data_IF_156822416282
#
_entry.id   IF_156822416282
#
_cell.length_a   1.000
_cell.length_b   1.000
_cell.length_c   1.000
_cell.angle_alpha   90.00
_cell.angle_beta   90.00
_cell.angle_gamma   90.00
#
_symmetry.space_group_name_H-M   'P 1'
#
loop_
_entity.id
_entity.type
_entity.pdbx_description
1 polymer ?
#
# COMPACT_ATOMS: atom_id res chain seq x y z
N UNK A 1 26.18 30.05 19.12
CA UNK A 1 25.04 29.99 20.09
C UNK A 1 23.73 29.16 18.06
N UNK A 2 23.47 27.60 18.62
CA UNK A 2 22.21 27.58 17.40
C UNK A 2 21.38 28.57 17.87
N UNK A 3 20.68 29.30 16.51
CA UNK A 3 19.13 30.12 16.47
C UNK A 3 18.22 29.43 17.08
N UNK A 4 17.37 29.90 18.41
CA UNK A 4 16.57 29.21 18.73
C UNK A 4 15.34 30.20 18.03
N UNK A 5 13.93 29.66 17.85
CA UNK A 5 12.78 30.16 17.79
C UNK A 5 11.80 29.15 18.66
N UNK A 6 10.71 30.03 18.54
CA UNK A 6 9.47 30.08 19.51
C UNK A 6 8.62 29.75 18.27
N UNK A 7 7.54 29.24 19.24
CA UNK A 7 6.15 28.65 18.50
C UNK A 7 5.38 29.69 17.35
N UNK A 8 5.55 31.22 17.92
CA UNK A 8 5.21 32.21 17.26
C UNK A 8 5.48 32.51 16.08
N UNK A 9 7.16 32.43 16.03
CA UNK A 9 7.79 32.70 14.83
C UNK A 9 8.22 31.60 13.76
N UNK A 10 7.13 31.07 13.29
CA UNK A 10 7.18 30.16 12.38
C UNK A 10 7.47 30.34 11.09
N UNK A 11 6.94 31.38 10.76
CA UNK A 11 7.54 32.27 9.41
C UNK A 11 8.98 32.02 9.01
N UNK A 12 10.01 33.12 10.57
CA UNK A 12 11.18 32.67 10.40
C UNK A 12 11.72 31.31 10.08
N UNK A 13 11.20 30.12 10.47
CA UNK A 13 11.40 28.67 10.51
C UNK A 13 11.44 28.41 8.32
N UNK A 14 9.97 29.03 7.93
CA UNK A 14 9.82 28.73 7.17
C UNK A 14 11.31 29.66 6.04
N UNK A 15 11.50 30.63 6.50
CA UNK A 15 12.51 31.33 5.56
C UNK A 15 14.01 30.19 5.35
N UNK A 16 14.70 29.62 6.96
CA UNK A 16 15.45 28.80 7.60
C UNK A 16 15.24 28.04 6.38
N UNK A 17 14.23 26.93 6.47
CA UNK A 17 14.24 26.00 5.43
C UNK A 17 14.45 26.10 4.17
N UNK A 18 13.63 27.23 3.53
CA UNK A 18 13.88 27.95 2.70
C UNK A 18 15.46 28.01 2.16
N UNK A 19 16.20 28.78 2.86
CA UNK A 19 17.38 28.69 2.84
C UNK A 19 18.44 27.48 3.04
N UNK A 20 17.69 26.37 2.89
CA UNK A 20 18.87 25.36 3.15
C UNK A 20 18.86 25.04 4.33
N UNK A 21 18.42 25.53 5.32
CA UNK A 21 18.68 24.75 6.66
C UNK A 21 18.15 23.61 7.06
N UNK A 22 18.45 23.03 7.95
CA UNK A 22 17.50 22.14 8.84
C UNK A 22 16.91 22.86 10.23
N UNK A 23 15.89 22.38 10.78
CA UNK A 23 15.16 22.50 11.78
C UNK A 23 15.26 21.23 12.62
N UNK A 24 15.61 21.45 14.06
CA UNK A 24 14.88 20.51 15.06
C UNK A 24 13.76 20.97 15.64
N UNK A 25 12.93 20.35 15.72
CA UNK A 25 11.45 20.40 16.47
C UNK A 25 10.54 19.22 16.73
N UNK A 26 10.21 19.91 17.49
CA UNK A 26 8.91 18.89 18.32
C UNK A 26 8.11 18.30 17.34
N UNK A 27 7.35 16.79 17.55
CA UNK A 27 6.86 16.42 16.34
C UNK A 27 5.65 15.68 17.36
N UNK A 28 4.69 15.21 17.25
CA UNK A 28 3.38 14.49 17.38
C UNK A 28 3.93 13.50 18.41
N UNK A 29 5.07 13.10 17.97
CA UNK A 29 5.53 11.34 18.51
C UNK A 29 7.42 11.69 19.26
N UNK A 30 7.79 12.18 18.29
CA UNK A 30 9.52 12.49 19.26
C UNK A 30 10.23 13.80 18.45
N UNK A 31 10.95 14.06 19.07
CA UNK A 31 11.76 15.55 18.46
C UNK A 31 12.38 15.16 17.03
N UNK A 32 12.35 15.62 16.30
CA UNK A 32 12.87 15.57 14.44
C UNK A 32 13.72 16.64 14.27
N UNK A 33 14.28 16.04 13.07
CA UNK A 33 14.90 17.34 12.27
C UNK A 33 14.66 17.38 11.15
N UNK A 34 14.00 18.40 10.42
CA UNK A 34 13.41 18.83 8.92
C UNK A 34 14.09 19.31 8.41
N UNK A 35 13.99 18.85 6.79
CA UNK A 35 14.50 19.67 5.76
C UNK A 35 14.02 19.93 4.79
N UNK A 36 14.07 20.71 3.90
CA UNK A 36 13.99 20.71 2.44
C UNK A 36 14.60 19.51 1.32
N UNK A 37 15.55 19.45 2.10
CA UNK A 37 16.27 18.21 1.22
C UNK A 37 17.01 16.92 2.61
N UNK A 38 17.12 15.49 2.18
CA UNK A 38 17.41 14.66 2.90
C UNK A 38 19.12 14.59 2.85
N UNK A 39 19.48 14.93 2.19
CA UNK A 39 20.62 15.46 2.14
C UNK A 39 22.14 16.12 3.18
N UNK A 40 20.93 17.25 3.89
CA UNK A 40 20.98 18.00 4.67
C UNK A 40 21.19 16.81 5.99
N UNK A 41 20.19 16.32 6.31
CA UNK A 41 20.09 15.35 7.29
C UNK A 41 20.91 14.67 7.43
N UNK A 42 21.06 13.77 6.22
CA UNK A 42 22.51 13.01 6.12
C UNK A 42 23.52 13.17 6.51
N UNK A 43 24.02 14.14 5.77
CA UNK A 43 25.24 14.96 6.29
C UNK A 43 25.40 15.55 8.10
N UNK A 44 24.55 16.47 8.47
CA UNK A 44 23.93 16.55 10.08
C UNK A 44 24.32 15.48 10.73
N UNK A 45 23.80 14.34 10.61
CA UNK A 45 23.64 13.08 11.18
C UNK A 45 24.46 12.45 11.12
N UNK A 46 25.68 12.79 10.19
CA UNK A 46 26.18 11.29 9.55
C UNK A 46 25.86 10.04 9.58
N UNK A 47 24.08 9.97 9.03
CA UNK A 47 23.35 8.74 8.82
C UNK A 47 23.82 7.68 7.86
N UNK A 48 23.81 6.64 7.88
CA UNK A 48 24.01 5.63 6.59
C UNK A 48 22.83 6.28 6.09
N UNK A 49 22.97 5.71 4.54
CA UNK A 49 22.35 5.72 3.80
C UNK A 49 21.05 4.86 3.47
N UNK A 50 21.48 3.58 3.81
CA UNK A 50 20.31 2.84 3.68
C UNK A 50 19.09 3.11 4.73
N UNK A 51 19.26 3.81 5.89
CA UNK A 51 18.22 4.05 6.80
C UNK A 51 18.03 5.40 6.43
N UNK A 52 16.51 4.98 5.63
CA UNK A 52 15.82 6.24 4.80
C UNK A 52 15.06 6.77 5.83
N UNK A 53 15.26 8.22 4.97
CA UNK A 53 14.11 9.23 5.53
C UNK A 53 12.77 9.43 5.12
N UNK A 54 12.02 9.69 6.09
CA UNK A 54 10.51 9.61 6.08
C UNK A 54 10.24 11.60 5.21
N UNK A 55 9.40 11.06 3.80
CA UNK A 55 9.29 12.45 3.26
C UNK A 55 7.68 12.97 4.21
N UNK A 56 7.53 13.96 4.74
CA UNK A 56 6.36 14.38 5.54
C UNK A 56 5.80 15.34 4.23
N UNK A 57 4.34 14.49 3.87
CA UNK A 57 3.33 15.40 2.89
C UNK A 57 2.35 15.83 3.48
N UNK A 58 1.30 16.35 2.63
CA UNK A 58 0.13 17.53 3.23
C UNK A 58 -1.02 16.68 1.45
N UNK A 59 -0.37 16.34 0.72
CA UNK A 59 -1.03 15.18 -0.20
C UNK A 59 -0.91 14.36 -0.16
N UNK A 60 -1.90 13.17 0.06
CA UNK A 60 -1.26 11.85 -0.15
C UNK A 60 -1.45 11.45 -1.61
N UNK A 61 -1.88 12.44 -2.59
CA UNK A 61 -1.44 12.00 -4.05
C UNK A 61 0.09 12.07 -4.31
N UNK A 62 0.83 12.73 -3.87
CA UNK A 62 2.27 12.51 -3.91
C UNK A 62 3.16 11.21 -3.43
N UNK A 63 2.06 10.04 -2.86
CA UNK A 63 2.46 8.29 -2.80
C UNK A 63 2.40 7.91 -4.18
N UNK A 64 2.00 8.30 -5.12
CA UNK A 64 1.17 7.77 -6.34
C UNK A 64 -0.05 7.14 -6.38
N UNK A 65 -0.24 6.32 -6.76
CA UNK A 65 -1.71 5.73 -7.00
C UNK A 65 -1.71 4.56 -5.83
N UNK A 66 -3.00 4.66 -5.25
CA UNK A 66 -3.20 3.79 -4.12
C UNK A 66 -4.49 3.04 -4.47
N UNK A 67 -5.08 1.35 -3.99
CA UNK A 67 -6.11 0.39 -4.34
C UNK A 67 -6.90 0.99 -2.75
N UNK A 68 -8.22 0.85 -2.81
CA UNK A 68 -9.13 1.05 -2.19
C UNK A 68 -8.59 0.57 -0.74
N UNK A 69 -7.99 -0.46 -0.23
CA UNK A 69 -7.43 -0.99 0.89
C UNK A 69 -6.52 0.28 1.28
N UNK A 70 -6.04 0.59 0.79
CA UNK A 70 -4.78 1.01 0.57
C UNK A 70 -5.13 2.81 1.43
N UNK A 71 -5.72 2.93 0.46
CA UNK A 71 -6.68 4.57 0.74
C UNK A 71 -7.45 4.46 2.05
N UNK A 72 -8.11 3.28 2.41
CA UNK A 72 -8.59 3.53 3.62
C UNK A 72 -7.66 3.37 5.08
N UNK A 73 -6.43 2.25 4.62
CA UNK A 73 -5.41 1.88 5.91
C UNK A 73 -4.66 3.62 6.08
N UNK A 74 -5.06 4.69 4.81
CA UNK A 74 -4.19 5.85 4.71
C UNK A 74 -5.58 7.10 5.42
N UNK A 75 -6.31 6.62 4.92
CA UNK A 75 -7.42 8.05 6.16
C UNK A 75 -7.74 7.35 7.03
N UNK A 76 -7.61 6.39 7.79
CA UNK A 76 -8.01 5.86 8.98
C UNK A 76 -6.51 6.34 10.11
N UNK A 77 -5.19 6.29 10.08
CA UNK A 77 -4.11 6.46 10.13
C UNK A 77 -3.32 7.90 10.29
N UNK A 78 -3.68 8.14 8.98
CA UNK A 78 -3.30 9.72 8.86
C UNK A 78 -4.34 11.06 9.13
N UNK A 79 -3.96 12.15 9.41
CA UNK A 79 -2.42 12.75 10.22
C UNK A 79 -2.20 11.94 11.26
N UNK A 80 -1.09 11.40 11.35
CA UNK A 80 -1.24 10.91 12.90
C UNK A 80 0.70 10.19 12.73
N UNK A 81 0.40 8.97 14.19
CA UNK A 81 1.48 7.97 14.44
C UNK A 81 2.27 7.11 13.55
N UNK A 82 2.00 7.10 12.38
CA UNK A 82 2.16 6.02 11.05
C UNK A 82 2.83 6.40 10.40
N UNK A 83 3.90 6.05 9.64
CA UNK A 83 4.99 6.44 8.83
C UNK A 83 4.38 4.65 7.56
N UNK A 84 4.10 5.44 6.25
CA UNK A 84 3.93 3.89 5.09
C UNK A 84 4.78 4.20 4.05
N UNK A 85 5.35 3.17 4.26
CA UNK A 85 6.53 2.97 3.06
C UNK A 85 5.46 2.35 1.51
N UNK A 86 5.73 3.30 0.54
CA UNK A 86 5.00 3.11 -1.00
C UNK A 86 5.65 3.09 -1.68
N UNK A 87 6.39 1.91 -2.62
CA UNK A 87 7.32 1.67 -3.44
C UNK A 87 8.80 2.20 -3.36
N UNK A 88 8.85 1.77 -2.08
CA UNK A 88 9.55 1.99 -1.44
C UNK A 88 10.68 3.63 -0.78
N UNK A 89 9.74 3.71 -0.84
CA UNK A 89 9.80 5.36 -0.31
C UNK A 89 8.62 5.48 1.17
N UNK A 90 9.11 6.22 2.30
CA UNK A 90 8.77 6.29 3.17
C UNK A 90 7.77 7.27 3.67
N UNK A 91 6.71 7.36 3.71
CA UNK A 91 5.45 8.80 4.11
C UNK A 91 5.16 9.00 5.57
N UNK A 92 4.92 10.48 5.40
CA UNK A 92 4.13 10.21 7.01
C UNK A 92 3.18 12.03 6.90
N UNK A 93 2.10 11.67 7.20
CA UNK A 93 1.12 13.04 7.31
C UNK A 93 1.18 13.26 8.97
N UNK A 94 1.77 13.64 9.34
CA UNK A 94 2.03 14.02 11.15
C UNK A 94 0.85 14.74 11.36
N UNK A 95 0.35 14.73 12.90
CA UNK A 95 -0.93 15.24 13.61
C UNK A 95 -0.37 16.21 14.42
N UNK A 96 0.40 17.40 13.61
CA UNK A 96 0.86 18.24 14.61
C UNK A 96 0.91 19.88 13.52
N UNK A 97 0.14 20.79 14.30
CA UNK A 97 -0.28 22.21 13.68
C UNK A 97 0.87 23.06 12.80
N UNK A 98 1.98 22.96 13.72
CA UNK A 98 3.29 23.73 13.70
C UNK A 98 3.80 23.24 12.09
N UNK A 99 3.73 21.55 11.91
CA UNK A 99 4.77 21.17 11.05
C UNK A 99 4.18 21.01 9.79
N UNK A 100 2.57 20.78 10.11
CA UNK A 100 1.24 21.23 9.12
C UNK A 100 1.43 22.68 8.28
N UNK A 101 1.84 23.75 9.04
CA UNK A 101 1.86 24.69 8.77
C UNK A 101 3.18 25.38 8.10
N UNK A 102 4.51 24.26 8.34
CA UNK A 102 5.51 24.70 7.50
C UNK A 102 5.50 23.72 6.23
N UNK A 103 4.76 22.75 6.05
CA UNK A 103 4.42 21.75 4.83
C UNK A 103 3.79 22.55 4.35
N UNK A 104 2.48 23.18 4.71
CA UNK A 104 1.79 24.29 3.38
C UNK A 104 2.70 25.33 3.31
N UNK A 105 3.70 25.60 3.59
CA UNK A 105 4.47 26.83 2.68
C UNK A 105 6.14 26.50 2.32
N UNK A 106 5.95 25.55 2.55
CA UNK A 106 7.58 24.84 1.98
C UNK A 106 7.28 24.09 0.85
N UNK A 107 6.36 22.97 0.98
CA UNK A 107 6.08 21.46 0.30
C UNK A 107 6.72 20.62 1.22
N UNK A 108 6.57 18.87 0.65
CA UNK A 108 6.96 18.78 1.16
C UNK A 108 8.23 18.36 2.04
N UNK A 109 8.60 17.96 3.14
CA UNK A 109 9.58 17.98 3.88
C UNK A 109 10.39 16.93 4.35
N UNK A 110 11.54 16.59 4.28
CA UNK A 110 12.43 15.57 4.53
C UNK A 110 12.26 15.08 6.52
N UNK A 111 12.65 13.99 6.98
CA UNK A 111 12.74 13.79 8.67
C UNK A 111 12.82 12.82 8.98
N UNK A 112 13.92 12.65 9.89
CA UNK A 112 14.19 11.89 11.07
C UNK A 112 14.16 12.47 12.75
N UNK A 113 14.20 11.35 13.19
CA UNK A 113 14.32 11.23 14.67
C UNK A 113 15.33 12.31 14.82
N UNK A 114 15.32 13.08 15.92
CA UNK A 114 16.98 14.41 16.43
C UNK A 114 17.79 13.67 16.92
N UNK A 115 18.36 12.55 17.14
CA UNK A 115 19.34 11.53 17.65
C UNK A 115 19.94 11.41 16.57
N UNK A 116 21.41 12.05 17.11
CA UNK A 116 22.92 11.37 16.39
C UNK A 116 22.07 10.13 16.51
N UNK A 117 22.67 9.11 15.10
CA UNK A 117 22.84 7.29 14.89
C UNK A 117 23.15 7.19 16.11
N UNK A 118 21.78 5.88 16.52
CA UNK A 118 22.69 5.17 17.73
C UNK A 118 22.45 5.95 18.87
N UNK A 119 22.39 7.15 18.83
CA UNK A 119 21.82 7.47 20.46
C UNK A 119 20.74 7.50 21.33
N UNK A 120 20.56 7.68 22.60
CA UNK A 120 18.93 8.09 22.55
C UNK A 120 18.16 8.53 22.20
N UNK A 121 17.01 9.29 22.51
CA UNK A 121 15.87 10.07 21.56
C UNK A 121 16.13 11.00 22.46
N UNK A 122 16.30 12.64 21.89
CA UNK A 122 15.99 13.73 22.25
C UNK A 122 15.06 14.38 23.30
N UNK A 123 14.67 14.68 24.31
CA UNK A 123 13.35 14.47 25.06
C UNK A 123 13.10 15.71 24.81
N UNK A 124 14.22 16.76 24.82
CA UNK A 124 13.21 18.34 24.20
C UNK A 124 14.26 19.07 23.75
N UNK A 125 14.11 20.03 23.31
CA UNK A 125 14.75 21.50 22.75
C UNK A 125 16.32 21.82 23.82
N UNK A 126 16.41 21.73 24.68
CA UNK A 126 17.14 21.93 25.72
C UNK A 126 18.20 20.92 25.32
N UNK A 127 18.04 19.33 25.17
CA UNK A 127 19.14 18.56 25.02
C UNK A 127 20.15 18.24 23.68
N UNK A 128 19.44 19.25 22.62
CA UNK A 128 19.85 19.43 21.57
C UNK A 128 21.40 19.79 21.58
N UNK A 129 22.01 20.61 22.15
CA UNK A 129 23.28 21.12 22.19
C UNK A 129 23.96 19.93 22.81
N UNK A 130 23.42 19.37 23.92
CA UNK A 130 24.11 17.80 23.87
C UNK A 130 24.84 17.02 22.88
N UNK A 131 23.19 16.62 21.97
CA UNK A 131 24.16 15.62 21.38
C UNK A 131 24.68 16.11 19.56
N UNK A 132 24.12 17.62 18.97
CA UNK A 132 24.77 18.16 17.93
C UNK A 132 25.87 19.14 18.27
N UNK A 133 27.44 19.39 17.85
CA UNK A 133 28.58 20.09 17.75
C UNK A 133 27.74 21.24 17.40
N UNK A 134 27.28 22.33 18.11
CA UNK A 134 27.39 23.87 17.66
C UNK A 134 28.37 24.14 17.09
N UNK A 135 29.48 24.46 17.15
CA UNK A 135 30.31 24.55 16.26
C UNK A 135 30.39 24.88 15.11
N UNK A 136 30.36 23.07 14.60
CA UNK A 136 30.12 22.56 13.36
C UNK A 136 28.94 23.02 12.66
N UNK A 137 27.88 23.04 13.41
CA UNK A 137 26.44 23.29 12.13
C UNK A 137 25.41 24.34 12.30
N UNK A 138 26.22 25.53 13.49
CA UNK A 138 25.20 26.41 13.73
C UNK A 138 25.04 27.24 12.41
N UNK A 139 24.96 27.28 11.56
CA UNK A 139 24.83 27.56 10.37
C UNK A 139 24.05 26.75 9.26
N UNK A 140 23.96 25.58 9.46
CA UNK A 140 22.82 24.99 8.90
C UNK A 140 21.62 24.41 9.71
N UNK A 141 22.09 24.91 10.80
CA UNK A 141 20.92 23.64 11.94
C UNK A 141 20.60 24.77 12.91
N UNK A 142 18.92 25.37 13.37
CA UNK A 142 18.28 26.19 13.80
C UNK A 142 17.46 24.86 14.67
N UNK A 143 16.69 25.49 15.95
CA UNK A 143 15.84 24.67 16.90
C UNK A 143 14.59 25.62 17.42
N UNK A 144 12.98 24.55 17.40
CA UNK A 144 12.02 25.02 17.85
C UNK A 144 12.03 24.63 19.02
N UNK A 145 11.72 25.18 19.56
CA UNK A 145 11.88 25.35 21.07
C UNK A 145 10.25 24.60 21.79
N UNK A 146 10.45 23.62 22.39
CA UNK A 146 9.34 22.25 22.96
C UNK A 146 9.69 21.48 23.25
N UNK A 147 8.42 20.60 23.36
CA UNK A 147 8.50 19.45 23.84
C UNK A 147 7.76 18.18 22.93
N UNK A 148 8.11 17.02 21.83
CA UNK A 148 6.76 16.87 21.83
C UNK A 148 6.08 15.58 22.46
N UNK A 149 4.82 15.37 21.46
CA UNK A 149 3.61 15.39 22.27
C UNK A 149 3.33 13.73 23.04
N UNK A 150 4.11 12.97 21.70
CA UNK A 150 4.27 11.69 22.45
C UNK A 150 5.44 10.62 22.61
N UNK A 151 5.84 9.97 23.48
CA UNK A 151 7.15 8.96 24.07
C UNK A 151 7.57 8.33 22.66
N UNK A 152 6.43 7.37 22.36
CA UNK A 152 6.60 6.42 21.42
C UNK A 152 7.01 6.70 19.72
N UNK A 153 8.02 6.20 19.40
CA UNK A 153 8.15 6.88 17.81
C UNK A 153 7.13 6.09 17.01
N UNK A 154 6.95 6.72 15.44
CA UNK A 154 5.73 6.05 14.55
C UNK A 154 6.10 4.75 14.18
N UNK A 155 4.98 3.73 14.17
CA UNK A 155 4.53 2.37 13.79
C UNK A 155 5.27 2.65 12.02
N UNK A 156 6.46 1.77 11.55
CA UNK A 156 6.45 1.63 10.07
C UNK A 156 5.77 0.50 9.69
N UNK A 157 4.90 0.99 8.46
CA UNK A 157 4.34 -0.04 7.56
C UNK A 157 4.48 0.10 6.00
N UNK A 158 4.69 -1.10 5.75
CA UNK A 158 5.04 -1.06 3.74
C UNK A 158 3.66 -1.47 3.58
N UNK A 159 3.06 -0.78 3.06
CA UNK A 159 1.70 -1.32 2.76
C UNK A 159 1.41 -1.68 1.58
N UNK A 160 2.35 -1.99 0.41
CA UNK A 160 2.82 -2.83 -0.77
C UNK A 160 2.70 -4.36 -0.85
N UNK A 161 3.09 -4.67 0.91
CA UNK A 161 3.08 -6.03 1.37
C UNK A 161 2.55 -5.89 2.64
N UNK A 162 2.45 -5.34 3.13
CA UNK A 162 0.82 -5.26 4.51
C UNK A 162 2.36 -6.00 5.46
N UNK A 163 3.66 -5.36 5.51
CA UNK A 163 4.79 -5.70 6.28
C UNK A 163 5.01 -4.66 7.89
N UNK A 164 5.02 -4.86 8.47
CA UNK A 164 5.21 -3.75 10.18
C UNK A 164 6.85 -3.89 10.24
N UNK A 165 7.44 -3.15 9.60
CA UNK A 165 8.98 -2.78 9.77
C UNK A 165 9.66 -2.22 10.96
N UNK A 166 9.10 -1.62 11.63
CA UNK A 166 9.04 -1.29 13.08
C UNK A 166 7.61 -1.09 13.80
N UNK A 167 7.78 -1.67 15.21
CA UNK A 167 6.79 -1.02 16.01
C UNK A 167 6.91 0.50 16.63
N UNK A 168 5.46 1.06 16.77
CA UNK A 168 5.23 2.16 17.37
C UNK A 168 4.36 2.59 18.04
N UNK A 169 3.51 3.48 17.87
CA UNK A 169 2.66 3.82 17.99
C UNK A 169 1.52 3.75 17.27
N UNK A 170 0.08 2.98 17.75
CA UNK A 170 -1.00 2.69 17.20
C UNK A 170 -0.69 1.16 16.57
N UNK A 171 0.11 0.67 17.32
CA UNK A 171 0.31 -0.94 16.87
C UNK A 171 -0.73 -2.24 16.86
N UNK A 172 -1.22 -2.27 17.92
CA UNK A 172 -2.16 -3.58 17.66
C UNK A 172 -3.58 -3.28 17.08
N UNK A 173 -3.67 -1.97 16.50
CA UNK A 173 -4.61 -1.45 15.60
C UNK A 173 -4.61 -1.52 14.07
N UNK A 174 -3.15 -1.20 14.12
CA UNK A 174 -2.48 -1.58 12.52
C UNK A 174 -2.27 -3.40 12.40
N UNK A 175 -2.27 -4.08 13.29
CA UNK A 175 -1.83 -5.41 13.34
C UNK A 175 -3.10 -5.99 12.99
N UNK A 176 -4.17 -5.64 13.73
CA UNK A 176 -6.30 -5.70 13.60
C UNK A 176 -6.22 -5.38 12.20
N UNK A 177 -6.24 -4.51 11.36
CA UNK A 177 -6.61 -4.01 9.80
C UNK A 177 -5.77 -4.94 9.30
N UNK A 178 -4.29 -5.19 9.64
CA UNK A 178 -3.32 -5.90 8.30
C UNK A 178 -4.10 -7.24 8.42
N UNK A 179 -4.41 -7.66 9.52
CA UNK A 179 -5.33 -9.03 9.80
C UNK A 179 -6.34 -9.54 9.17
N UNK A 180 -7.16 -7.95 9.01
CA UNK A 180 -8.31 -8.16 8.24
C UNK A 180 -8.08 -7.79 6.73
N UNK A 181 -7.31 -7.08 6.52
CA UNK A 181 -6.83 -7.48 4.95
C UNK A 181 -5.92 -8.39 4.64
N UNK A 182 -5.69 -9.50 5.10
CA UNK A 182 -5.12 -10.58 4.67
C UNK A 182 -5.92 -11.19 4.76
N UNK A 183 -7.24 -11.35 5.51
CA UNK A 183 -7.69 -12.65 5.19
C UNK A 183 -9.02 -11.76 5.40
N UNK A 184 -9.04 -11.05 3.87
CA UNK A 184 -10.07 -10.56 3.22
C UNK A 184 -10.89 -11.82 2.95
N UNK A 185 -12.15 -12.31 3.09
CA UNK A 185 -12.89 -13.33 2.39
C UNK A 185 -13.51 -13.55 1.33
N UNK A 186 -12.34 -13.57 -0.33
CA UNK A 186 -12.92 -13.85 -1.52
C UNK A 186 -14.33 -15.07 -1.35
N UNK A 187 -15.24 -14.47 -2.49
CA UNK A 187 -16.26 -15.29 -3.06
C UNK A 187 -16.07 -16.02 -4.52
N UNK A 188 -15.99 -17.05 -4.55
CA UNK A 188 -15.44 -17.66 -5.88
C UNK A 188 -17.27 -17.79 -6.47
N UNK A 189 -17.37 -18.14 -7.84
CA UNK A 189 -18.71 -18.18 -8.75
C UNK A 189 -18.06 -19.41 -9.48
N UNK A 190 -18.63 -20.69 -9.49
CA UNK A 190 -17.93 -21.51 -10.53
C UNK A 190 -19.17 -22.02 -11.59
N UNK A 191 -18.67 -21.78 -12.80
CA UNK A 191 -19.77 -22.57 -13.62
C UNK A 191 -19.08 -23.35 -14.09
N UNK A 192 -19.77 -24.32 -14.32
CA UNK A 192 -19.45 -25.60 -15.05
C UNK A 192 -20.60 -26.56 -16.31
N UNK A 193 -19.38 -27.37 -17.25
CA UNK A 193 -20.08 -27.80 -18.10
C UNK A 193 -20.45 -29.26 -17.33
N UNK A 194 -21.62 -29.73 -18.28
CA UNK A 194 -21.63 -31.51 -16.87
C UNK A 194 -21.15 -32.16 -16.73
N UNK A 195 -19.71 -32.48 -18.09
CA UNK A 195 -18.85 -32.83 -18.05
C UNK A 195 -17.42 -33.06 -17.13
N UNK A 196 -17.92 -32.04 -16.49
CA UNK A 196 -16.75 -31.20 -15.09
C UNK A 196 -17.14 -31.77 -13.89
N UNK A 197 -18.34 -32.00 -13.69
CA UNK A 197 -19.29 -32.31 -12.40
C UNK A 197 -18.06 -32.68 -11.41
N UNK A 198 -17.34 -34.12 -11.76
CA UNK A 198 -16.44 -35.13 -10.82
C UNK A 198 -15.53 -34.38 -10.49
N UNK A 199 -15.02 -32.93 -11.00
CA UNK A 199 -13.91 -32.26 -10.46
C UNK A 199 -14.52 -31.12 -9.56
N UNK A 200 -15.82 -31.02 -9.53
CA UNK A 200 -16.29 -29.68 -8.26
C UNK A 200 -15.49 -30.27 -6.69
N UNK A 201 -15.61 -31.31 -6.18
CA UNK A 201 -15.56 -32.06 -5.40
C UNK A 201 -13.82 -31.40 -4.41
N UNK A 202 -12.95 -31.39 -5.38
CA UNK A 202 -11.59 -30.89 -5.07
C UNK A 202 -11.18 -29.70 -4.94
N UNK A 203 -12.15 -28.91 -6.15
CA UNK A 203 -11.91 -27.42 -6.51
C UNK A 203 -12.91 -26.31 -5.06
N UNK A 204 -13.76 -27.13 -4.44
CA UNK A 204 -14.53 -26.90 -3.34
C UNK A 204 -13.90 -27.35 -2.39
N UNK A 205 -12.66 -28.06 -1.92
CA UNK A 205 -11.75 -28.50 -0.71
C UNK A 205 -10.56 -27.22 -1.11
N UNK A 206 -10.27 -27.33 -2.11
CA UNK A 206 -9.14 -25.94 -2.31
C UNK A 206 -9.78 -24.51 -1.97
N UNK A 207 -10.68 -24.39 -1.97
CA UNK A 207 -11.64 -22.74 -1.91
C UNK A 207 -11.80 -22.44 -0.15
N UNK A 208 -12.35 -23.99 0.21
CA UNK A 208 -12.57 -23.99 1.79
C UNK A 208 -11.53 -23.87 2.26
N UNK A 209 -10.20 -24.80 2.20
CA UNK A 209 -8.88 -24.68 2.97
C UNK A 209 -8.83 -23.22 2.86
N UNK A 210 -8.86 -22.43 2.16
CA UNK A 210 -8.06 -20.81 1.74
C UNK A 210 -9.47 -19.88 2.74
N UNK A 211 -10.47 -20.85 3.00
CA UNK A 211 -11.58 -19.85 3.52
C UNK A 211 -12.40 -18.78 3.41
N UNK A 212 -12.03 -19.15 1.14
CA UNK A 212 -13.21 -18.59 1.01
C UNK A 212 -14.68 -19.26 0.67
N UNK A 213 -15.58 -18.28 -0.18
CA UNK A 213 -16.94 -18.65 -0.14
C UNK A 213 -16.99 -19.18 -1.20
N UNK A 214 -18.11 -19.77 -1.80
CA UNK A 214 -18.24 -20.12 -2.96
C UNK A 214 -19.65 -20.50 -3.50
N UNK A 215 -20.05 -20.60 -4.62
CA UNK A 215 -21.48 -20.72 -5.04
C UNK A 215 -21.14 -21.57 -6.20
N UNK A 216 -22.10 -22.72 -6.70
CA UNK A 216 -22.09 -22.92 -8.09
C UNK A 216 -23.13 -23.99 -8.47
N UNK A 217 -23.21 -23.19 -10.22
CA UNK A 217 -24.28 -23.01 -11.04
C UNK A 217 -23.79 -24.01 -12.28
N UNK A 218 -24.66 -24.22 -13.23
CA UNK A 218 -24.07 -25.18 -14.13
C UNK A 218 -23.34 -23.77 -15.35
N UNK A 219 -22.75 -23.99 -16.25
CA UNK A 219 -22.83 -23.05 -17.01
C UNK A 219 -23.64 -22.58 -18.25
N UNK A 220 -23.99 -21.84 -18.24
CA UNK A 220 -24.95 -20.84 -19.45
C UNK A 220 -25.08 -19.91 -19.42
N UNK A 221 -25.27 -19.17 -20.54
CA UNK A 221 -25.71 -17.33 -20.39
C UNK A 221 -26.21 -16.75 -19.48
N UNK A 222 -27.39 -17.26 -18.87
CA UNK A 222 -27.41 -16.48 -17.66
C UNK A 222 -26.79 -16.52 -16.52
N UNK A 223 -26.84 -17.86 -16.25
CA UNK A 223 -25.18 -18.01 -14.86
C UNK A 223 -24.45 -17.04 -15.07
N UNK A 224 -23.91 -17.17 -16.43
CA UNK A 224 -22.78 -15.96 -16.61
C UNK A 224 -22.99 -14.80 -15.96
N UNK A 225 -23.88 -14.22 -16.34
CA UNK A 225 -24.21 -13.26 -16.91
C UNK A 225 -24.62 -11.87 -15.04
N UNK A 226 -25.17 -13.44 -14.63
CA UNK A 226 -25.10 -13.05 -12.83
C UNK A 226 -23.93 -13.45 -12.47
N UNK A 227 -22.89 -13.83 -12.53
CA UNK A 227 -21.47 -14.17 -12.39
C UNK A 227 -21.13 -12.45 -12.36
N UNK A 228 -20.73 -12.34 -13.59
CA UNK A 228 -20.36 -10.65 -14.04
C UNK A 228 -20.83 -9.65 -13.18
N UNK A 229 -22.25 -9.46 -13.60
CA UNK A 229 -22.49 -8.40 -12.18
C UNK A 229 -22.30 -8.99 -10.90
N UNK A 230 -22.27 -10.06 -10.25
CA UNK A 230 -21.69 -9.69 -9.28
C UNK A 230 -20.19 -9.60 -8.98
N UNK A 231 -19.16 -10.06 -9.56
CA UNK A 231 -18.13 -9.37 -9.83
C UNK A 231 -17.79 -7.94 -9.86
N UNK A 232 -18.64 -7.54 -10.70
CA UNK A 232 -18.77 -6.26 -10.93
C UNK A 232 -19.19 -5.14 -9.86
N UNK A 233 -20.05 -5.78 -9.31
CA UNK A 233 -20.57 -5.22 -7.99
C UNK A 233 -19.68 -5.55 -6.21
N UNK A 234 -18.73 -6.35 -6.70
CA UNK A 234 -18.27 -6.82 -5.42
C UNK A 234 -16.62 -7.14 -5.65
N UNK A 235 -15.75 -6.27 -5.37
CA UNK A 235 -14.33 -6.07 -6.04
C UNK A 235 -14.04 -8.05 -5.24
N UNK A 236 -14.53 -8.55 -4.52
CA UNK A 236 -13.43 -9.83 -4.10
C UNK A 236 -14.72 -11.02 -4.53
N UNK A 237 -15.39 -11.03 -5.62
CA UNK A 237 -16.25 -11.94 -6.07
C UNK A 237 -15.35 -12.36 -7.09
N UNK A 238 -14.84 -13.43 -7.56
CA UNK A 238 -14.45 -14.54 -8.74
C UNK A 238 -15.23 -14.99 -9.49
N UNK A 239 -14.53 -15.36 -10.40
CA UNK A 239 -15.47 -16.27 -11.48
C UNK A 239 -14.17 -17.29 -11.71
N UNK A 240 -14.69 -18.64 -11.69
CA UNK A 240 -13.73 -20.03 -12.03
C UNK A 240 -15.02 -20.90 -13.20
N UNK A 241 -14.54 -20.73 -14.17
CA UNK A 241 -14.96 -21.66 -15.77
C UNK A 241 -14.58 -23.20 -15.92
N UNK A 242 -15.57 -23.93 -15.80
CA UNK A 242 -14.80 -25.30 -16.30
C UNK A 242 -15.57 -25.88 -17.79
N UNK A 243 -14.92 -25.39 -18.81
CA UNK A 243 -15.21 -25.49 -20.29
C UNK A 243 -14.90 -26.47 -21.19
N UNK A 244 -14.70 -27.31 -22.09
CA UNK A 244 -13.87 -27.34 -23.27
C UNK A 244 -13.83 -25.98 -24.22
N UNK A 245 -14.91 -25.56 -24.37
CA UNK A 245 -15.31 -24.27 -24.93
C UNK A 245 -14.93 -22.88 -24.66
N UNK A 246 -13.46 -23.16 -24.08
CA UNK A 246 -12.46 -21.71 -23.40
C UNK A 246 -12.35 -21.03 -24.46
N UNK A 247 -12.22 -21.09 -25.43
CA UNK A 247 -11.71 -19.75 -26.63
C UNK A 247 -13.29 -18.65 -26.55
N UNK A 248 -14.39 -19.65 -26.73
CA UNK A 248 -15.89 -19.00 -26.91
C UNK A 248 -16.12 -18.01 -25.63
N UNK A 249 -16.14 -18.87 -24.30
CA UNK A 249 -16.48 -17.73 -23.08
C UNK A 249 -15.31 -17.10 -22.58
N UNK A 250 -13.76 -17.02 -23.50
CA UNK A 250 -13.24 -15.76 -22.91
C UNK A 250 -13.41 -14.81 -24.07
N UNK A 251 -13.72 -14.84 -24.60
CA UNK A 251 -14.26 -13.93 -26.01
C UNK A 251 -15.67 -13.24 -25.10
N UNK A 252 -16.52 -14.15 -25.02
CA UNK A 252 -18.03 -13.64 -24.88
C UNK A 252 -17.15 -12.93 -23.23
N UNK A 253 -16.86 -12.84 -22.44
CA UNK A 253 -16.84 -12.78 -21.04
C UNK A 253 -15.59 -11.03 -21.15
N UNK A 254 -14.92 -11.58 -21.85
CA UNK A 254 -14.23 -10.20 -21.84
C UNK A 254 -14.75 -9.11 -22.75
N UNK A 255 -15.90 -9.36 -23.15
CA UNK A 255 -16.77 -7.87 -23.68
C UNK A 255 -17.81 -7.30 -22.44
N UNK A 256 -17.58 -7.87 -21.04
CA UNK A 256 -18.27 -7.54 -20.26
C UNK A 256 -17.59 -5.94 -19.62
N UNK A 257 -17.84 -4.89 -19.70
CA UNK A 257 -17.24 -3.84 -18.35
C UNK A 257 -16.69 -4.21 -17.59
N UNK A 258 -15.00 -4.32 -17.06
CA UNK A 258 -14.61 -4.54 -15.68
C UNK A 258 -14.43 -6.20 -15.76
N UNK A 259 -15.05 -7.08 -16.26
CA UNK A 259 -14.53 -8.54 -16.71
C UNK A 259 -13.17 -8.82 -17.64
N UNK A 260 -12.34 -9.62 -16.58
CA UNK A 260 -10.68 -9.79 -17.25
C UNK A 260 -10.95 -11.32 -16.75
N UNK A 261 -10.87 -12.15 -17.85
CA UNK A 261 -10.89 -13.82 -18.17
C UNK A 261 -9.65 -14.07 -18.56
N UNK A 262 -8.97 -15.17 -18.09
CA UNK A 262 -7.73 -15.73 -18.99
C UNK A 262 -8.18 -17.23 -18.69
N UNK A 263 -7.41 -17.59 -19.94
CA UNK A 263 -7.43 -19.25 -19.92
C UNK A 263 -6.28 -19.46 -19.40
N UNK A 264 -6.41 -20.69 -18.54
CA UNK A 264 -5.52 -21.20 -17.87
C UNK A 264 -4.68 -22.50 -18.26
N UNK A 265 -3.19 -22.98 -18.71
CA UNK A 265 -3.37 -23.85 -18.62
C UNK A 265 -2.12 -24.40 -18.46
N UNK A 266 -1.10 -23.53 -17.55
CA UNK A 266 0.55 -24.16 -17.24
C UNK A 266 0.20 -22.58 -15.71
N UNK A 267 1.27 -23.20 -14.90
CA UNK A 267 1.34 -22.42 -13.52
C UNK A 267 1.40 -20.93 -13.80
N UNK A 268 2.59 -20.98 -14.88
CA UNK A 268 2.57 -19.33 -14.99
C UNK A 268 1.91 -18.80 -15.22
N UNK A 269 1.13 -18.91 -16.36
CA UNK A 269 -0.69 -18.25 -16.76
C UNK A 269 -1.31 -18.17 -15.29
N UNK A 270 -1.20 -18.95 -15.09
CA UNK A 270 -2.11 -18.78 -13.48
C UNK A 270 -2.11 -17.65 -12.66
N UNK A 271 -0.51 -17.98 -12.24
CA UNK A 271 0.17 -16.55 -11.55
C UNK A 271 0.28 -15.12 -11.77
N UNK A 272 0.37 -15.17 -13.13
CA UNK A 272 0.37 -13.92 -14.22
C UNK A 272 -0.90 -13.09 -14.21
N UNK A 273 -1.71 -14.05 -14.82
CA UNK A 273 -3.10 -13.41 -15.40
C UNK A 273 -3.99 -12.73 -14.09
N UNK A 274 -3.45 -13.42 -12.46
CA UNK A 274 -4.30 -12.48 -11.47
C UNK A 274 -2.82 -11.57 -11.23
N UNK A 275 -1.66 -11.99 -11.17
CA UNK A 275 -0.75 -10.99 -10.25
C UNK A 275 -0.79 -9.81 -11.37
N UNK A 276 -0.28 -9.92 -12.59
CA UNK A 276 -0.06 -8.78 -13.32
C UNK A 276 -1.10 -8.36 -13.83
N UNK A 277 -2.64 -9.07 -14.80
CA UNK A 277 -3.14 -8.64 -15.30
C UNK A 277 -4.65 -8.66 -14.64
N UNK A 278 -4.98 -9.13 -13.09
CA UNK A 278 -5.56 -8.74 -12.63
C UNK A 278 -6.94 -9.39 -12.98
N UNK A 279 -6.72 -10.52 -13.78
CA UNK A 279 -7.83 -11.43 -13.78
C UNK A 279 -8.90 -11.63 -13.08
N UNK A 280 -9.94 -11.42 -13.15
CA UNK A 280 -11.19 -11.89 -12.20
C UNK A 280 -12.31 -12.50 -12.50
N UNK A 281 -11.87 -13.63 -13.69
CA UNK A 281 -12.50 -15.07 -13.79
C UNK A 281 -11.37 -15.60 -14.76
N UNK A 282 -11.28 -16.94 -14.20
CA UNK A 282 -10.40 -17.81 -14.97
C UNK A 282 -11.16 -19.26 -15.46
N UNK A 283 -10.27 -19.74 -16.47
CA UNK A 283 -11.32 -20.77 -17.63
C UNK A 283 -10.21 -21.97 -17.44
N UNK A 284 -10.92 -23.10 -17.43
CA UNK A 284 -10.30 -24.24 -17.67
C UNK A 284 -10.77 -25.32 -18.06
N UNK A 285 -10.36 -26.04 -18.53
CA UNK A 285 -10.25 -27.27 -19.50
C UNK A 285 -9.88 -28.33 -19.27
N UNK A 286 -10.42 -29.25 -18.38
CA UNK A 286 -9.87 -30.81 -18.04
C UNK A 286 -9.97 -31.89 -18.62
N UNK A 287 -9.85 -31.10 -19.72
CA UNK A 287 -10.25 -32.62 -21.27
C UNK A 287 -8.84 -32.24 -22.14
N UNK A 288 -8.50 -31.01 -22.06
CA UNK A 288 -7.65 -30.48 -22.50
C UNK A 288 -5.99 -30.93 -21.86
N UNK A 289 -6.15 -30.30 -20.74
CA UNK A 289 -5.01 -30.43 -19.30
C UNK A 289 -5.52 -31.28 -18.53
N UNK A 290 -4.37 -32.09 -17.73
CA UNK A 290 -4.67 -33.39 -16.79
C UNK A 290 -5.08 -32.50 -15.51
N UNK A 291 -5.88 -33.16 -14.44
CA UNK A 291 -6.38 -32.67 -13.85
C UNK A 291 -5.75 -32.46 -12.45
N UNK A 292 -4.46 -32.85 -12.54
CA UNK A 292 -3.56 -32.67 -11.63
C UNK A 292 -2.99 -31.06 -11.67
N UNK A 293 -2.91 -30.69 -12.75
CA UNK A 293 -2.08 -29.65 -13.55
C UNK A 293 -3.42 -28.54 -13.24
N UNK A 294 -4.82 -28.75 -13.49
CA UNK A 294 -5.64 -27.85 -13.47
C UNK A 294 -5.95 -27.36 -12.04
N UNK A 295 -5.91 -28.91 -11.29
CA UNK A 295 -6.17 -28.30 -9.93
C UNK A 295 -5.02 -27.42 -9.32
N UNK A 296 -3.90 -27.66 -9.11
CA UNK A 296 -2.88 -26.78 -8.92
C UNK A 296 -3.23 -25.57 -9.59
N UNK A 297 -3.54 -25.35 -10.66
CA UNK A 297 -3.52 -23.59 -11.40
C UNK A 297 -4.62 -23.58 -10.77
N UNK A 298 -5.52 -23.93 -10.19
CA UNK A 298 -7.05 -23.42 -9.54
C UNK A 298 -6.12 -22.50 -7.93
N UNK A 299 -5.64 -24.02 -7.09
CA UNK A 299 -4.90 -23.25 -6.06
C UNK A 299 -4.19 -22.43 -6.23
N UNK A 300 -3.62 -21.81 -7.14
CA UNK A 300 -2.78 -20.47 -7.23
C UNK A 300 -3.76 -19.58 -7.68
N UNK A 301 -4.58 -19.62 -8.44
CA UNK A 301 -5.37 -18.46 -8.98
C UNK A 301 -6.32 -17.61 -7.76
N UNK A 302 -6.64 -18.99 -6.79
CA UNK A 302 -7.39 -18.92 -5.63
C UNK A 302 -6.50 -17.92 -4.27
N UNK A 303 -5.24 -18.15 -4.55
CA UNK A 303 -4.37 -17.77 -3.20
C UNK A 303 -4.06 -16.35 -4.18
N UNK A 304 -3.26 -16.46 -5.20
CA UNK A 304 -2.79 -15.13 -5.63
C UNK A 304 -3.85 -13.77 -5.34
N UNK A 305 -2.98 -13.19 -5.21
CA UNK A 305 -2.91 -11.34 -5.32
C UNK A 305 -2.70 -10.53 -6.64
N UNK A 306 -3.29 -9.70 -7.04
CA UNK A 306 -3.06 -8.70 -7.58
C UNK A 306 -1.77 -7.68 -6.90
N UNK A 307 -0.46 -7.45 -7.90
CA UNK A 307 0.68 -6.94 -7.47
C UNK A 307 0.22 -5.55 -7.53
N UNK A 308 -0.61 -4.92 -7.76
CA UNK A 308 -0.75 -3.42 -8.81
C UNK A 308 0.64 -2.79 -8.99
N UNK A 309 1.14 -1.17 -8.66
CA UNK A 309 1.98 -0.68 -9.29
C UNK A 309 1.98 -0.39 -10.44
N UNK A 310 3.26 -0.70 -11.21
CA UNK A 310 3.52 -1.26 -12.15
C UNK A 310 2.48 -1.65 -13.49
N UNK A 311 1.43 -2.54 -12.71
CA UNK A 311 0.65 -3.92 -13.23
C UNK A 311 -0.66 -3.29 -13.33
N UNK A 312 -0.83 -1.95 -12.45
CA UNK A 312 -2.06 -1.29 -12.37
C UNK A 312 -2.14 -0.20 -14.07
N UNK A 313 -1.31 0.08 -13.93
CA UNK A 313 -1.20 1.28 -14.94
C UNK A 313 -1.54 0.30 -16.41
N UNK A 314 -1.60 -0.68 -16.65
CA UNK A 314 -2.06 -1.59 -17.64
C UNK A 314 -3.04 -1.95 -17.42
N UNK A 315 -3.90 -2.10 -16.34
CA UNK A 315 -5.10 -2.37 -16.21
C UNK A 315 -5.82 -0.96 -16.00
N UNK A 316 -5.04 0.12 -15.76
CA UNK A 316 -6.04 1.16 -16.10
C UNK A 316 -6.22 1.47 -17.13
N UNK A 317 -5.46 1.55 -18.21
CA UNK A 317 -5.29 1.59 -19.91
C UNK A 317 -6.38 1.10 -20.34
N UNK A 318 -6.46 -0.59 -20.01
CA UNK A 318 -7.43 -0.91 -20.10
C UNK A 318 -8.99 -0.57 -19.91
N UNK A 319 -9.28 -0.58 -18.56
CA UNK A 319 -10.28 0.26 -18.04
C UNK A 319 -10.79 1.30 -18.53
N UNK A 320 -9.73 2.54 -19.03
CA UNK A 320 -9.86 3.59 -19.46
C UNK A 320 -10.12 3.36 -20.85
N UNK A 321 -9.92 2.51 -21.89
CA UNK A 321 -10.59 2.34 -23.00
C UNK A 321 -11.28 1.60 -23.00
N UNK A 322 -12.21 0.81 -21.98
CA UNK A 322 -13.52 0.35 -21.94
C UNK A 322 -14.54 1.30 -21.47
N UNK A 323 -14.09 2.52 -20.44
CA UNK A 323 -14.76 3.58 -20.42
C UNK A 323 -15.06 4.52 -21.46
N UNK A 324 -14.19 4.48 -22.49
CA UNK A 324 -14.41 4.80 -23.60
C UNK A 324 -15.35 4.50 -24.90
N UNK A 325 -15.35 3.43 -25.03
CA UNK A 325 -15.88 2.42 -25.89
C UNK A 325 -17.27 2.27 -25.55
N UNK A 326 -17.59 2.58 -24.57
CA UNK A 326 -19.19 1.80 -24.33
C UNK A 326 -19.19 0.51 -24.28
N UNK A 327 -17.99 -0.46 -23.61
CA UNK A 327 -18.21 -1.42 -23.44
C UNK A 327 -17.67 -2.22 -22.34
#
# INVERSE_FOLDING_TARGET
MFKTYKSNELDSLVFEIKNNKAVIIPTDTVMGILANNENIIYQIKNRPRHKKIIKFILDVNEMGDLDDVQIQFVNKFWPGGVTIVKNNISYRMPNDKYILYLLSKCGSLYCSSANISNMDTIKDSSDVIKQFDEKKWYYKLVVLEGKPKGSLPSTIVNIDNWTIIRDGDNLEEIKSFINDVINIQKKFIILYDDSYKNNLNDIQEIIQKEKHQFIINVLNENNMNQMCNQIVNNKNTFGIILTSEVNEWDIKLNKYYLIRSAIIYDEKISYLSRNHDDANVAIFDFKLFDKKTNLKNISNFVTANFEGGRHYERVKTIIDYEKKTNV
#
